data_IF_954493963509
#
_entry.id   IF_954493963509
#
_cell.length_a   1.000
_cell.length_b   1.000
_cell.length_c   1.000
_cell.angle_alpha   90.00
_cell.angle_beta   90.00
_cell.angle_gamma   90.00
#
_symmetry.space_group_name_H-M   'P 1'
#
loop_
_entity.id
_entity.type
_entity.pdbx_description
1 polymer ?
#
# COMPACT_ATOMS: atom_id res chain seq x y z
N UNK A 1 -7.90 -30.14 1.60
CA UNK A 1 -6.44 -30.20 2.69
C UNK A 1 -5.66 -29.52 1.67
N UNK A 2 -5.97 -27.78 2.05
CA UNK A 2 -4.91 -27.29 1.89
C UNK A 2 -3.45 -27.39 2.19
N UNK A 3 -2.82 -27.29 1.04
CA UNK A 3 -1.32 -26.95 1.68
C UNK A 3 -0.79 -25.72 2.57
N UNK A 4 -0.70 -26.20 3.71
CA UNK A 4 -0.66 -25.10 4.64
C UNK A 4 1.02 -24.38 4.56
N UNK A 5 1.65 -24.49 3.41
CA UNK A 5 3.15 -24.09 2.97
C UNK A 5 2.70 -23.05 2.11
N UNK A 6 1.57 -23.44 1.11
CA UNK A 6 0.81 -21.99 0.13
C UNK A 6 0.53 -21.06 1.48
N UNK A 7 -0.32 -21.25 2.21
CA UNK A 7 -0.28 -20.46 3.31
C UNK A 7 0.96 -19.34 3.75
N UNK A 8 2.31 -20.17 3.93
CA UNK A 8 2.82 -19.37 4.45
C UNK A 8 4.27 -19.07 3.43
N UNK A 9 3.69 -18.95 2.09
CA UNK A 9 4.04 -17.81 0.91
C UNK A 9 3.15 -16.83 0.62
N UNK A 10 2.46 -16.36 1.86
CA UNK A 10 1.58 -15.32 1.97
C UNK A 10 2.73 -14.41 2.32
N UNK A 11 3.47 -14.08 1.73
CA UNK A 11 4.38 -13.06 1.68
C UNK A 11 5.30 -12.23 3.16
N UNK A 12 6.24 -13.15 3.64
CA UNK A 12 7.26 -12.90 5.06
C UNK A 12 7.29 -11.24 4.67
N UNK A 13 6.78 -10.50 5.88
CA UNK A 13 6.89 -9.15 5.78
C UNK A 13 8.45 -8.87 5.52
N UNK A 14 8.24 -8.08 4.54
CA UNK A 14 9.55 -7.32 3.98
C UNK A 14 10.65 -6.86 4.89
N UNK A 15 10.03 -6.41 5.94
CA UNK A 15 11.02 -5.35 7.21
C UNK A 15 11.67 -6.52 8.10
N UNK A 16 11.14 -7.98 7.96
CA UNK A 16 11.65 -9.05 8.83
C UNK A 16 13.02 -9.19 8.66
N UNK A 17 13.46 -8.90 7.95
CA UNK A 17 15.43 -8.47 7.63
C UNK A 17 15.98 -7.26 9.00
N UNK A 18 15.27 -6.31 9.19
CA UNK A 18 15.72 -5.55 10.03
C UNK A 18 15.12 -5.89 11.40
N UNK A 19 13.96 -6.71 11.89
CA UNK A 19 13.54 -7.46 12.67
C UNK A 19 14.91 -8.02 13.56
N UNK A 20 15.85 -8.72 12.74
CA UNK A 20 17.32 -9.68 12.83
C UNK A 20 18.28 -8.98 13.06
N UNK A 21 18.43 -7.29 11.93
CA UNK A 21 19.51 -6.87 12.27
C UNK A 21 19.39 -5.96 13.32
N UNK A 22 18.49 -5.12 13.41
CA UNK A 22 18.14 -4.22 14.20
C UNK A 22 17.04 -3.92 14.87
N UNK A 23 16.56 -4.64 15.91
CA UNK A 23 15.01 -4.99 16.70
C UNK A 23 14.49 -3.46 16.89
N UNK A 24 15.66 -2.32 17.50
CA UNK A 24 14.68 -1.29 18.10
C UNK A 24 14.36 -0.43 16.81
N UNK A 25 15.20 -0.60 15.64
CA UNK A 25 14.80 0.47 14.73
C UNK A 25 13.86 -0.46 14.00
N UNK A 26 13.43 -1.89 13.98
CA UNK A 26 12.16 -2.48 12.90
C UNK A 26 11.05 -1.56 14.08
N UNK A 27 10.76 -2.11 15.61
CA UNK A 27 9.86 -1.49 16.68
C UNK A 27 9.45 0.12 16.29
N UNK A 28 10.51 1.03 15.50
CA UNK A 28 10.58 2.11 15.60
C UNK A 28 9.52 2.26 14.00
N UNK A 29 9.67 1.35 13.19
CA UNK A 29 9.06 1.78 11.84
C UNK A 29 7.68 1.12 11.93
N UNK A 30 7.68 0.07 12.67
CA UNK A 30 6.15 -0.34 12.69
C UNK A 30 5.44 0.82 13.78
N UNK A 31 5.82 0.92 15.00
CA UNK A 31 5.36 2.31 15.86
C UNK A 31 5.01 3.62 14.93
N UNK A 32 5.14 4.11 14.05
CA UNK A 32 5.17 4.96 13.01
C UNK A 32 4.03 4.36 12.34
N UNK A 33 4.39 3.10 11.62
CA UNK A 33 3.49 2.98 10.99
C UNK A 33 1.91 2.50 11.16
N UNK A 34 2.02 1.96 12.45
CA UNK A 34 0.82 1.78 13.12
C UNK A 34 0.10 3.13 13.30
N UNK A 35 0.54 4.58 14.18
CA UNK A 35 0.67 5.77 14.49
C UNK A 35 -0.49 6.18 13.13
N UNK A 36 0.18 6.20 12.23
CA UNK A 36 -0.21 6.45 11.49
C UNK A 36 -1.43 6.35 10.48
N UNK A 37 -1.38 4.92 10.54
CA UNK A 37 -2.48 4.60 10.07
C UNK A 37 -3.87 4.24 10.92
N UNK A 38 -3.21 4.50 12.36
CA UNK A 38 -4.91 4.15 12.97
C UNK A 38 -5.92 5.24 12.62
N UNK A 39 -7.27 4.87 12.78
CA UNK A 39 -8.37 5.16 12.78
C UNK A 39 -8.26 6.59 13.38
N UNK A 40 -8.92 7.78 12.57
CA UNK A 40 -9.03 8.76 13.76
C UNK A 40 -10.17 9.99 13.00
N UNK A 41 -9.37 11.43 13.27
CA UNK A 41 -10.55 12.67 12.08
C UNK A 41 -10.20 11.77 10.68
N UNK A 42 -9.22 11.67 10.04
CA UNK A 42 -9.31 10.84 8.56
C UNK A 42 -9.39 9.29 8.94
N UNK A 43 -10.10 8.19 8.32
CA UNK A 43 -10.16 6.69 8.40
C UNK A 43 -8.94 6.33 7.79
N UNK A 44 -8.87 5.00 8.16
CA UNK A 44 -7.45 4.79 7.76
C UNK A 44 -7.41 4.36 5.87
N UNK A 45 -8.77 3.94 5.79
CA UNK A 45 -9.01 3.95 4.06
C UNK A 45 -8.58 5.03 3.10
N UNK A 46 -8.93 6.19 4.04
CA UNK A 46 -8.75 7.77 3.16
C UNK A 46 -6.67 7.68 3.19
N UNK A 47 -6.23 7.78 4.53
CA UNK A 47 -4.70 7.38 4.72
C UNK A 47 -4.28 6.48 3.38
N UNK A 48 -4.21 5.37 3.64
CA UNK A 48 -4.05 4.38 2.34
C UNK A 48 -4.11 4.73 0.96
N UNK A 49 -5.51 5.33 0.73
CA UNK A 49 -5.63 6.33 -0.64
C UNK A 49 -4.36 6.80 -0.61
N UNK A 50 -4.37 8.18 -0.18
CA UNK A 50 -3.15 8.87 -0.15
C UNK A 50 -2.32 8.73 -0.22
N UNK A 51 -1.67 7.74 0.80
CA UNK A 51 -0.18 7.31 0.30
C UNK A 51 0.08 6.19 -0.63
N UNK A 52 -1.27 5.69 -1.10
CA UNK A 52 -1.44 5.04 -2.54
C UNK A 52 -0.78 6.18 -3.49
N UNK A 53 -1.67 7.17 -3.54
CA UNK A 53 -0.95 8.39 -4.41
C UNK A 53 -0.06 8.54 -4.37
N UNK A 54 0.80 8.50 -3.49
CA UNK A 54 1.92 9.10 -3.22
C UNK A 54 2.97 8.45 -3.89
N UNK A 55 2.42 6.73 -3.70
CA UNK A 55 3.70 6.17 -4.39
C UNK A 55 3.07 5.99 -5.85
N UNK A 56 2.03 5.97 -6.43
CA UNK A 56 1.99 6.17 -8.08
C UNK A 56 2.74 7.44 -8.48
N UNK A 57 2.80 8.78 -7.51
CA UNK A 57 3.31 10.13 -8.12
C UNK A 57 5.19 9.64 -8.31
N UNK A 58 5.82 9.12 -7.32
CA UNK A 58 7.22 8.60 -7.28
C UNK A 58 7.65 7.46 -8.45
N UNK A 59 6.50 6.37 -8.82
CA UNK A 59 7.06 5.78 -9.37
C UNK A 59 6.71 4.35 -8.55
N UNK A 60 6.55 4.32 -7.73
CA UNK A 60 6.64 3.01 -6.44
C UNK A 60 5.45 1.74 -6.87
N UNK A 61 6.03 1.27 -8.15
CA UNK A 61 4.52 0.11 -8.34
C UNK A 61 4.65 -0.83 -7.33
N UNK A 62 5.44 -1.67 -6.68
CA UNK A 62 4.87 -2.24 -5.35
C UNK A 62 4.56 -1.52 -4.41
N UNK A 63 5.04 -0.68 -3.87
CA UNK A 63 4.23 0.35 -3.11
C UNK A 63 2.62 0.67 -3.26
N UNK A 64 2.50 1.24 -4.21
CA UNK A 64 1.06 1.18 -5.00
C UNK A 64 0.43 -0.11 -4.82
N UNK A 65 0.82 -1.41 -5.22
CA UNK A 65 -0.24 -2.54 -5.30
C UNK A 65 -0.36 -2.96 -3.99
N UNK A 66 0.62 -2.80 -2.56
CA UNK A 66 0.25 -3.06 -1.48
C UNK A 66 -0.80 -2.17 -1.27
N UNK A 67 -0.67 -0.62 -0.89
CA UNK A 67 -1.47 0.55 -0.61
C UNK A 67 -2.79 0.16 -1.33
N UNK A 68 -3.31 -0.44 -2.18
CA UNK A 68 -4.17 -0.23 -3.33
C UNK A 68 -5.14 -1.34 -2.74
N UNK A 69 -4.42 -2.76 -2.14
CA UNK A 69 -5.24 -4.09 -1.69
C UNK A 69 -5.27 -3.29 -0.12
N UNK A 70 -4.62 -2.83 0.52
CA UNK A 70 -4.77 -2.58 2.34
C UNK A 70 -6.25 -1.75 2.48
N UNK A 71 -6.05 -0.43 0.86
CA UNK A 71 -7.12 0.45 0.70
C UNK A 71 -8.73 -0.41 0.88
N UNK A 72 -8.60 -1.12 -0.16
CA UNK A 72 -9.44 -2.46 -0.84
C UNK A 72 -10.04 -2.94 1.11
N UNK A 73 -8.85 -3.64 1.23
CA UNK A 73 -9.21 -4.49 2.66
C UNK A 73 -9.68 -3.39 3.80
N UNK A 74 -9.63 -2.04 3.69
CA UNK A 74 -9.86 -1.03 4.69
C UNK A 74 -11.50 -0.39 3.88
N UNK A 75 -12.05 -1.17 3.02
CA UNK A 75 -13.48 -0.53 2.49
C UNK A 75 -13.44 0.28 1.19
N UNK A 76 -12.30 -0.01 0.28
CA UNK A 76 -12.24 1.35 -0.41
C UNK A 76 -12.29 0.47 -1.62
N UNK A 77 -13.33 1.22 -2.60
CA UNK A 77 -13.60 0.75 -3.55
C UNK A 77 -13.03 0.40 -4.95
N UNK A 78 -12.93 0.57 -6.14
CA UNK A 78 -12.18 0.46 -7.42
C UNK A 78 -12.58 1.99 -7.85
N UNK A 79 -13.96 2.65 -8.01
CA UNK A 79 -14.06 3.68 -8.15
C UNK A 79 -13.16 5.01 -7.25
N UNK A 80 -13.59 4.68 -5.91
CA UNK A 80 -12.56 5.51 -5.08
C UNK A 80 -11.08 5.30 -5.69
N UNK A 81 -10.44 4.50 -6.02
CA UNK A 81 -9.17 4.43 -6.39
C UNK A 81 -8.75 5.25 -7.79
N UNK A 82 -9.80 4.78 -8.56
CA UNK A 82 -9.90 5.19 -10.07
C UNK A 82 -9.67 7.00 -9.92
N UNK A 83 -10.34 7.38 -8.66
CA UNK A 83 -10.73 8.62 -8.83
C UNK A 83 -9.80 9.40 -8.15
N UNK A 84 -8.72 8.90 -7.02
CA UNK A 84 -7.57 9.02 -6.88
C UNK A 84 -6.43 8.95 -7.59
N UNK A 85 -6.11 8.38 -8.52
CA UNK A 85 -5.44 8.15 -9.29
C UNK A 85 -5.21 8.65 -10.69
N UNK A 86 -7.00 9.38 -10.82
CA UNK A 86 -6.54 10.64 -11.62
C UNK A 86 -6.46 11.97 -11.03
N UNK A 87 -6.77 12.28 -10.03
CA UNK A 87 -6.25 13.60 -8.93
C UNK A 87 -4.63 13.60 -9.10
N UNK A 88 -4.12 12.18 -9.05
CA UNK A 88 -2.54 11.83 -8.96
C UNK A 88 -1.99 12.50 -10.29
N UNK A 89 -2.63 11.44 -11.45
CA UNK A 89 -2.55 11.97 -12.93
C UNK A 89 -2.00 13.49 -12.98
N UNK A 90 -3.34 14.36 -12.43
CA UNK A 90 -3.72 15.49 -12.94
C UNK A 90 -2.32 16.47 -12.36
N UNK A 91 -1.51 16.08 -10.93
CA UNK A 91 -0.40 16.81 -10.40
C UNK A 91 0.51 16.51 -10.63
N UNK A 92 1.02 15.06 -11.39
CA UNK A 92 1.97 14.62 -11.42
C UNK A 92 2.06 13.69 -12.90
N UNK A 93 1.56 14.10 -13.93
CA UNK A 93 1.47 13.64 -15.00
C UNK A 93 1.25 12.18 -15.11
N UNK A 94 1.66 11.65 -16.70
CA UNK A 94 1.51 10.29 -17.01
C UNK A 94 2.09 9.30 -16.71
N UNK A 95 3.62 9.80 -15.65
CA UNK A 95 3.80 8.67 -15.54
C UNK A 95 3.68 7.83 -13.97
N UNK A 96 2.61 8.38 -13.51
CA UNK A 96 1.85 7.89 -12.04
C UNK A 96 1.10 6.85 -12.65
N UNK A 97 0.26 7.52 -13.98
CA UNK A 97 -0.90 6.52 -14.49
C UNK A 97 -0.52 4.97 -14.96
N UNK A 98 1.16 5.40 -15.68
CA UNK A 98 1.48 3.87 -16.04
C UNK A 98 2.11 2.82 -14.58
N UNK A 99 2.91 3.86 -13.74
CA UNK A 99 2.87 3.39 -12.57
C UNK A 99 1.85 2.63 -11.93
N UNK A 100 0.35 3.33 -11.51
CA UNK A 100 -0.66 2.45 -11.34
C UNK A 100 -1.28 1.47 -12.15
N UNK A 101 -0.52 1.38 -13.19
CA UNK A 101 -1.16 0.39 -14.49
C UNK A 101 -0.45 -0.80 -14.07
N UNK A 102 0.80 -0.58 -14.00
CA UNK A 102 1.77 -2.06 -13.40
C UNK A 102 1.06 -2.94 -11.87
N UNK A 103 0.95 -2.04 -11.34
CA UNK A 103 0.77 -2.29 -10.05
C UNK A 103 -0.53 -2.82 -10.33
N UNK A 104 -2.06 -2.32 -10.73
CA UNK A 104 -2.95 -3.32 -10.34
C UNK A 104 -3.79 -3.89 -11.45
N UNK A 105 -2.31 -4.49 -12.83
CA UNK A 105 -3.22 -5.57 -13.40
C UNK A 105 -3.51 -6.77 -12.78
N UNK A 106 -3.34 -7.19 -12.03
CA UNK A 106 -3.79 -8.18 -11.34
C UNK A 106 -4.84 -7.93 -10.16
N UNK A 107 -5.11 -6.86 -9.39
CA UNK A 107 -6.06 -7.20 -8.38
C UNK A 107 -7.45 -6.14 -8.95
N UNK A 108 -7.16 -5.51 -9.81
CA UNK A 108 -8.80 -4.78 -10.37
C UNK A 108 -8.99 -5.30 -11.80
#
# INVERSE_FOLDING_TARGET
MFDSRISDYMSEDPLNVFRKLDSEFFRSIENVREFTFADRVLSRKYKLLVAMALDASVGAVEGVRVLAQSAMDAGATKEEIAEVLRVTHYISGVGSTYTAAHALKDII
#
